data_IF_006412184181
#
_entry.id   IF_006412184181
#
_cell.length_a   1.000
_cell.length_b   1.000
_cell.length_c   1.000
_cell.angle_alpha   90.00
_cell.angle_beta   90.00
_cell.angle_gamma   90.00
#
_symmetry.space_group_name_H-M   'P 1'
#
loop_
_entity.id
_entity.type
_entity.pdbx_description
1 polymer ?
#
# COMPACT_ATOMS: atom_id res chain seq x y z
N UNK A 1 2.60 4.07 -17.87
CA UNK A 1 1.68 3.09 -16.53
C UNK A 1 1.95 4.10 -15.88
N UNK A 2 0.22 4.24 -15.19
CA UNK A 2 0.57 5.04 -13.80
C UNK A 2 0.82 4.22 -12.55
N UNK A 3 0.98 5.25 -11.63
CA UNK A 3 1.32 4.74 -10.37
C UNK A 3 0.30 3.78 -10.01
N UNK A 4 -0.64 3.64 -10.16
CA UNK A 4 -1.82 2.81 -9.81
C UNK A 4 -1.64 1.72 -10.37
N UNK A 5 -1.27 1.24 -11.79
CA UNK A 5 -1.18 0.47 -12.66
C UNK A 5 0.15 -0.11 -12.60
N UNK A 6 0.82 0.30 -11.75
CA UNK A 6 2.33 -0.60 -11.79
C UNK A 6 1.97 -0.94 -10.24
N UNK A 7 1.46 -0.15 -9.24
CA UNK A 7 1.44 -1.04 -7.66
C UNK A 7 0.53 -2.14 -8.03
N UNK A 8 -0.46 -2.26 -8.68
CA UNK A 8 -1.28 -3.75 -9.25
C UNK A 8 -0.66 -4.61 -9.89
N UNK A 9 0.47 -4.49 -10.54
CA UNK A 9 1.11 -5.28 -11.00
C UNK A 9 2.53 -5.83 -10.32
N UNK A 10 2.84 -5.07 -9.26
CA UNK A 10 3.85 -5.00 -8.05
C UNK A 10 3.10 -6.33 -7.07
N UNK A 11 1.79 -5.75 -7.31
CA UNK A 11 0.60 -6.63 -6.39
C UNK A 11 0.94 -5.68 -4.74
N UNK A 12 1.47 -4.52 -4.96
CA UNK A 12 1.56 -3.15 -3.34
C UNK A 12 0.49 -2.41 -3.54
N UNK A 13 0.77 -1.69 -2.46
CA UNK A 13 -0.48 -0.43 -2.55
C UNK A 13 1.39 0.73 -3.02
N UNK A 14 0.05 1.69 -3.98
CA UNK A 14 0.96 3.12 -4.07
C UNK A 14 1.85 3.52 -3.42
N UNK A 15 1.50 3.87 -2.37
CA UNK A 15 2.22 4.33 -1.15
C UNK A 15 3.88 3.08 -0.84
N UNK A 16 3.72 1.98 -0.63
CA UNK A 16 4.61 1.18 -0.49
C UNK A 16 5.22 1.12 -2.00
N UNK A 17 4.94 1.49 -3.05
CA UNK A 17 5.83 1.28 -4.16
C UNK A 17 6.24 2.92 -4.11
N UNK A 18 6.22 4.07 -3.81
CA UNK A 18 6.65 5.14 -3.26
C UNK A 18 8.48 5.28 -2.59
N UNK A 19 7.80 4.65 -1.44
CA UNK A 19 8.69 4.64 -0.50
C UNK A 19 10.02 3.10 -0.94
N UNK A 20 9.46 2.18 -1.63
CA UNK A 20 10.57 1.40 -2.13
C UNK A 20 11.46 2.23 -2.89
N UNK A 21 10.99 2.62 -4.28
CA UNK A 21 11.57 3.31 -5.04
C UNK A 21 12.87 4.77 -4.29
N UNK A 22 12.06 5.14 -3.41
CA UNK A 22 13.03 6.01 -2.45
C UNK A 22 14.05 5.93 -2.29
N UNK A 23 13.85 4.54 -1.31
CA UNK A 23 14.88 3.57 -0.48
C UNK A 23 16.02 3.20 -1.06
N UNK A 24 15.54 2.59 -2.47
CA UNK A 24 15.94 2.24 -3.73
C UNK A 24 17.15 3.39 -4.48
N UNK A 25 16.65 4.69 -4.13
CA UNK A 25 17.21 5.81 -4.78
C UNK A 25 17.33 5.93 -6.47
N UNK A 26 15.69 5.60 -7.04
CA UNK A 26 15.74 5.45 -8.18
C UNK A 26 14.34 6.55 -8.37
N UNK A 27 14.43 6.98 -9.56
CA UNK A 27 13.43 7.50 -10.37
C UNK A 27 12.08 7.18 -10.23
N UNK A 28 11.79 7.94 -10.56
CA UNK A 28 10.17 7.60 -10.21
C UNK A 28 9.61 7.44 -11.59
N UNK A 29 9.95 6.04 -12.21
CA UNK A 29 9.75 5.78 -13.36
C UNK A 29 8.66 4.72 -13.64
N UNK A 30 7.83 4.47 -13.31
CA UNK A 30 6.99 3.64 -13.96
C UNK A 30 6.40 2.38 -15.06
N UNK A 31 7.54 1.86 -15.39
CA UNK A 31 8.07 0.45 -16.43
C UNK A 31 7.37 -0.48 -16.09
N UNK A 32 7.24 -1.70 -16.82
CA UNK A 32 6.83 -3.08 -17.15
C UNK A 32 8.14 -4.02 -16.61
N UNK A 33 9.45 -4.04 -17.18
CA UNK A 33 10.53 -3.76 -16.39
C UNK A 33 10.99 -4.02 -15.03
N UNK A 34 10.43 -3.11 -14.22
CA UNK A 34 10.50 -2.55 -12.99
C UNK A 34 9.58 -2.96 -11.93
N UNK A 35 8.42 -3.37 -12.72
CA UNK A 35 7.51 -3.46 -11.49
C UNK A 35 7.41 -5.11 -11.68
N UNK A 36 8.02 -5.25 -12.72
CA UNK A 36 8.30 -6.93 -12.92
C UNK A 36 9.54 -7.51 -11.59
N UNK A 37 10.45 -6.59 -11.78
CA UNK A 37 11.70 -6.85 -10.86
C UNK A 37 11.52 -6.59 -9.07
N UNK A 38 10.62 -5.53 -9.39
CA UNK A 38 9.91 -4.75 -8.07
C UNK A 38 8.55 -5.87 -7.04
N UNK A 39 7.71 -6.35 -7.61
CA UNK A 39 7.12 -7.12 -7.62
C UNK A 39 7.76 -8.70 -7.02
N UNK A 40 9.01 -9.21 -7.79
CA UNK A 40 9.53 -10.49 -7.31
C UNK A 40 10.31 -9.99 -5.98
N UNK A 41 11.24 -8.87 -5.81
CA UNK A 41 11.95 -8.47 -5.16
C UNK A 41 11.12 -8.48 -3.65
N UNK A 42 9.51 -7.96 -3.72
CA UNK A 42 8.57 -7.99 -2.27
C UNK A 42 8.49 -8.98 -2.17
N UNK A 43 8.57 -9.97 -3.16
CA UNK A 43 8.05 -11.60 -2.44
C UNK A 43 8.86 -11.89 -2.28
N UNK A 44 10.10 -11.95 -2.14
CA UNK A 44 11.86 -12.25 -1.53
C UNK A 44 11.93 -11.82 -0.24
N UNK A 45 11.62 -10.37 -0.51
CA UNK A 45 10.95 -9.83 1.25
C UNK A 45 9.96 -9.77 1.97
N UNK A 46 9.12 -10.35 1.65
CA UNK A 46 7.97 -10.99 2.28
C UNK A 46 8.24 -12.33 3.13
N UNK A 47 8.57 -12.95 2.33
CA UNK A 47 9.42 -14.57 2.55
C UNK A 47 10.27 -15.08 3.07
N UNK A 48 11.32 -13.84 3.32
CA UNK A 48 12.66 -14.16 4.24
C UNK A 48 13.22 -12.86 5.01
N UNK A 49 12.39 -11.98 5.18
CA UNK A 49 12.40 -10.99 5.66
C UNK A 49 13.82 -10.45 5.66
N UNK A 50 14.28 -10.45 4.40
CA UNK A 50 15.90 -9.53 3.82
C UNK A 50 15.73 -8.49 3.48
N UNK A 51 16.64 -7.46 3.72
CA UNK A 51 16.45 -5.78 3.33
C UNK A 51 16.19 -6.00 1.49
N UNK A 52 15.30 -5.14 1.49
CA UNK A 52 15.12 -4.82 0.15
C UNK A 52 16.11 -4.60 -1.30
N UNK A 53 17.02 -4.17 -0.80
CA UNK A 53 18.23 -3.55 -1.67
C UNK A 53 18.74 -5.28 -2.07
N UNK A 54 18.87 -5.74 -0.99
CA UNK A 54 19.20 -7.48 -1.23
C UNK A 54 18.15 -8.32 -2.30
N UNK A 55 17.14 -8.37 -1.38
CA UNK A 55 16.00 -8.54 -2.24
C UNK A 55 16.04 -7.73 -4.06
N UNK A 56 16.23 -6.85 -4.10
CA UNK A 56 16.07 -6.59 -5.58
C UNK A 56 17.30 -7.19 -6.20
N UNK A 57 18.67 -7.29 -5.71
CA UNK A 57 19.69 -7.53 -6.53
C UNK A 57 19.24 -8.87 -6.87
N UNK A 58 18.60 -10.00 -5.85
CA UNK A 58 18.43 -11.67 -6.25
C UNK A 58 16.86 -11.57 -7.01
N UNK A 59 16.17 -10.39 -7.51
CA UNK A 59 15.00 -11.02 -7.83
C UNK A 59 15.85 -10.34 -9.66
N UNK A 60 16.68 -9.30 -9.58
CA UNK A 60 17.56 -9.09 -10.59
C UNK A 60 18.46 -10.20 -12.09
N UNK A 61 18.78 -11.07 -10.56
CA UNK A 61 19.81 -12.28 -10.96
C UNK A 61 18.49 -13.57 -11.49
N UNK A 62 17.63 -13.63 -10.47
CA UNK A 62 17.11 -14.73 -10.62
C UNK A 62 15.85 -14.58 -12.28
N UNK A 63 15.72 -13.29 -12.51
CA UNK A 63 15.17 -13.08 -14.13
C UNK A 63 15.95 -12.60 -15.41
N UNK A 64 17.25 -13.00 -14.74
CA UNK A 64 18.09 -13.19 -15.93
C UNK A 64 18.62 -14.91 -15.89
N UNK A 65 18.63 -15.06 -15.18
CA UNK A 65 19.36 -16.67 -14.89
C UNK A 65 17.98 -17.28 -15.66
N UNK A 66 17.12 -17.10 -15.37
CA UNK A 66 15.78 -18.14 -15.81
C UNK A 66 14.55 -17.33 -15.67
N UNK A 67 14.25 -17.05 -17.16
CA UNK A 67 12.24 -17.10 -17.36
C UNK A 67 11.98 -18.41 -17.73
N UNK A 68 12.39 -19.57 -17.46
CA UNK A 68 11.81 -20.70 -17.91
C UNK A 68 11.99 -21.81 -16.45
N UNK A 69 13.11 -21.72 -15.57
CA UNK A 69 13.84 -22.55 -14.70
C UNK A 69 13.08 -22.04 -13.29
N UNK A 70 13.48 -23.03 -12.10
CA UNK A 70 13.56 -22.74 -10.66
C UNK A 70 15.21 -21.86 -10.36
N UNK A 71 14.97 -20.58 -10.10
CA UNK A 71 16.10 -20.12 -9.65
C UNK A 71 16.57 -20.87 -7.82
N UNK A 72 17.98 -21.00 -8.59
CA UNK A 72 18.75 -21.46 -6.80
C UNK A 72 19.59 -20.86 -6.62
N UNK A 73 19.46 -20.24 -5.35
CA UNK A 73 20.47 -19.25 -4.90
C UNK A 73 20.94 -20.18 -3.70
N UNK A 74 22.26 -20.27 -3.38
CA UNK A 74 23.06 -20.90 -2.42
C UNK A 74 23.57 -19.93 -1.35
N UNK A 75 23.63 -19.91 -0.39
CA UNK A 75 23.56 -19.39 0.87
C UNK A 75 25.53 -19.42 0.55
N UNK A 76 26.18 -18.24 0.47
CA UNK A 76 28.02 -18.10 0.83
C UNK A 76 28.23 -19.40 1.66
N UNK A 77 27.51 -19.48 2.86
CA UNK A 77 28.39 -20.40 3.84
C UNK A 77 27.47 -21.92 4.21
N UNK A 78 26.79 -21.99 2.58
CA UNK A 78 26.32 -23.67 2.19
C UNK A 78 25.14 -23.65 3.04
N UNK A 79 24.80 -23.26 3.99
CA UNK A 79 23.61 -24.04 5.16
C UNK A 79 22.26 -23.58 4.33
N UNK A 80 21.98 -22.53 3.82
CA UNK A 80 20.70 -22.55 3.28
C UNK A 80 20.35 -23.01 1.80
N UNK A 81 19.69 -23.20 0.80
CA UNK A 81 19.65 -23.09 -0.86
C UNK A 81 18.05 -22.26 -0.74
N UNK A 82 17.86 -21.15 -1.31
CA UNK A 82 17.05 -20.48 -1.67
C UNK A 82 16.37 -21.38 -2.94
N UNK A 83 14.98 -21.49 -3.28
CA UNK A 83 14.77 -22.30 -4.60
C UNK A 83 13.15 -20.82 -4.58
N UNK A 84 14.04 -20.26 -5.89
CA UNK A 84 12.77 -19.10 -6.37
C UNK A 84 11.98 -19.78 -7.64
N UNK A 85 11.17 -20.19 -7.85
CA UNK A 85 9.97 -20.12 -8.64
C UNK A 85 9.53 -19.22 -9.57
N UNK A 86 10.53 -18.94 -10.58
CA UNK A 86 10.38 -17.50 -11.69
C UNK A 86 8.96 -17.79 -12.41
N UNK A 87 8.75 -19.11 -13.26
CA UNK A 87 8.04 -19.34 -13.76
C UNK A 87 6.23 -19.04 -13.42
N UNK A 88 6.16 -19.37 -12.10
CA UNK A 88 4.91 -19.03 -11.23
C UNK A 88 4.86 -17.86 -11.25
N UNK A 89 5.95 -16.87 -10.65
CA UNK A 89 5.91 -15.40 -10.55
C UNK A 89 5.80 -14.89 -11.64
N UNK A 90 6.22 -15.55 -12.97
CA UNK A 90 5.19 -14.86 -14.03
C UNK A 90 4.15 -15.06 -14.80
N UNK A 91 3.51 -16.02 -13.97
CA UNK A 91 2.32 -16.40 -14.07
C UNK A 91 1.24 -15.56 -13.90
N UNK A 92 1.63 -15.41 -12.49
CA UNK A 92 0.95 -14.52 -11.54
C UNK A 92 1.30 -12.56 -11.89
N UNK A 93 2.23 -12.67 -12.64
CA UNK A 93 2.40 -11.51 -12.86
C UNK A 93 1.31 -10.79 -14.26
N UNK A 94 1.31 -12.22 -14.84
CA UNK A 94 0.80 -11.97 -16.25
C UNK A 94 -0.80 -11.93 -16.00
N UNK A 95 -1.53 -12.71 -15.00
CA UNK A 95 -2.62 -12.72 -13.98
C UNK A 95 -2.98 -11.25 -13.80
N UNK A 96 -2.34 -10.61 -13.20
CA UNK A 96 -2.54 -9.35 -13.00
C UNK A 96 -2.11 -7.84 -13.86
N UNK A 97 -1.46 -8.77 -14.72
CA UNK A 97 -1.36 -7.81 -16.52
C UNK A 97 -3.26 -7.99 -17.00
N UNK A 98 -3.37 -9.24 -17.02
CA UNK A 98 -4.48 -9.44 -17.86
C UNK A 98 -6.19 -8.32 -17.27
N UNK A 99 -5.90 -8.84 -15.53
CA UNK A 99 -6.89 -8.18 -14.67
C UNK A 99 -6.69 -6.57 -14.94
N UNK A 100 -6.07 -6.26 -15.27
CA UNK A 100 -5.40 -4.56 -15.19
C UNK A 100 -6.14 -4.10 -16.72
N UNK A 101 -6.14 -4.83 -17.92
CA UNK A 101 -6.55 -4.69 -18.83
C UNK A 101 -8.49 -4.91 -19.15
N UNK A 102 -9.20 -5.68 -18.61
CA UNK A 102 -10.25 -5.75 -17.86
C UNK A 102 -10.85 -4.78 -17.26
N UNK A 103 -10.15 -4.49 -16.21
CA UNK A 103 -10.55 -3.54 -14.76
C UNK A 103 -9.19 -2.63 -14.39
N UNK A 104 -9.16 -1.59 -14.92
CA UNK A 104 -8.20 -0.47 -15.40
C UNK A 104 -8.90 0.00 -13.63
N UNK A 105 -7.54 0.36 -12.71
CA UNK A 105 -8.07 1.06 -11.59
C UNK A 105 -8.44 1.98 -12.06
N UNK A 106 -10.02 2.98 -11.10
CA UNK A 106 -10.48 3.84 -11.96
C UNK A 106 -9.97 4.63 -11.72
N UNK A 107 -9.95 6.06 -12.74
CA UNK A 107 -8.69 6.83 -12.91
C UNK A 107 -9.36 8.12 -12.63
N UNK A 108 -8.91 8.93 -11.20
CA UNK A 108 -8.62 9.76 -10.37
C UNK A 108 -9.52 11.08 -11.32
N UNK A 109 -10.41 10.88 -11.72
CA UNK A 109 -11.51 12.13 -12.04
C UNK A 109 -12.39 12.47 -11.30
N UNK A 110 -12.36 13.87 -11.57
CA UNK A 110 -13.54 14.49 -10.57
C UNK A 110 -14.92 13.52 -10.12
N UNK A 111 -15.17 13.57 -9.19
CA UNK A 111 -16.66 12.82 -9.13
C UNK A 111 -17.43 13.48 -9.52
N UNK A 112 -18.37 12.46 -10.45
CA UNK A 112 -19.61 12.72 -11.05
C UNK A 112 -20.59 12.48 -9.79
N UNK A 113 -21.13 14.07 -9.73
CA UNK A 113 -21.77 14.04 -9.40
C UNK A 113 -22.98 13.47 -8.91
N UNK A 114 -22.72 11.81 -8.36
CA UNK A 114 -23.50 11.31 -7.84
C UNK A 114 -24.57 11.98 -6.93
N UNK A 115 -25.90 12.63 -7.17
CA UNK A 115 -26.95 12.85 -6.30
C UNK A 115 -27.13 11.59 -5.75
N UNK A 116 -27.07 11.72 -4.17
CA UNK A 116 -27.52 10.82 -3.06
C UNK A 116 -27.26 9.52 -3.08
N UNK A 117 -26.63 9.16 -1.73
CA UNK A 117 -26.79 8.78 -0.66
C UNK A 117 -25.97 8.33 0.12
N UNK A 118 -25.47 9.23 1.23
CA UNK A 118 -24.73 8.68 2.48
C UNK A 118 -23.69 8.68 2.37
N UNK A 119 -22.75 9.95 2.79
CA UNK A 119 -21.48 10.57 2.56
C UNK A 119 -20.62 9.86 3.96
N UNK A 120 -21.32 9.41 5.28
CA UNK A 120 -21.34 8.35 6.11
C UNK A 120 -20.93 7.29 5.69
N UNK A 121 -21.50 6.28 4.60
CA UNK A 121 -21.23 5.75 4.61
C UNK A 121 -20.08 5.15 3.03
N UNK A 122 -19.94 6.15 2.27
CA UNK A 122 -18.44 6.63 1.79
C UNK A 122 -17.22 6.59 2.57
N UNK A 123 -17.37 7.38 3.85
CA UNK A 123 -16.34 7.36 4.83
C UNK A 123 -15.79 5.93 5.46
N UNK A 124 -16.84 5.54 5.45
CA UNK A 124 -16.68 3.77 6.19
C UNK A 124 -15.78 2.87 5.35
N UNK A 125 -16.53 2.90 4.25
CA UNK A 125 -15.57 2.13 3.00
C UNK A 125 -14.50 2.73 2.66
N UNK A 126 -14.14 3.62 3.24
CA UNK A 126 -12.56 4.39 3.24
C UNK A 126 -11.36 4.18 4.37
N UNK A 127 -12.58 3.26 5.15
CA UNK A 127 -11.52 3.16 6.73
C UNK A 127 -11.36 3.75 7.76
N UNK A 128 -12.66 4.82 7.80
CA UNK A 128 -12.35 6.16 8.85
C UNK A 128 -13.25 5.65 10.00
N UNK A 129 -12.85 5.65 11.14
CA UNK A 129 -13.91 5.18 11.99
C UNK A 129 -14.91 6.70 12.62
N UNK A 130 -16.15 6.34 11.88
CA UNK A 130 -16.92 7.50 12.07
C UNK A 130 -18.09 7.29 13.24
N UNK A 131 -17.82 6.44 13.97
CA UNK A 131 -18.39 6.05 16.01
C UNK A 131 -18.40 7.50 16.37
N UNK A 132 -17.50 7.94 16.80
CA UNK A 132 -17.58 9.21 17.53
C UNK A 132 -18.69 10.45 16.37
N UNK A 133 -18.55 10.59 15.27
CA UNK A 133 -19.39 11.80 14.25
C UNK A 133 -20.89 11.10 14.39
N UNK A 134 -20.78 9.66 14.27
CA UNK A 134 -22.60 9.51 14.47
C UNK A 134 -23.08 9.39 16.05
N UNK A 135 -22.36 9.66 17.19
CA UNK A 135 -22.95 9.72 18.27
C UNK A 135 -23.07 10.58 18.54
N UNK A 136 -22.08 12.11 17.90
CA UNK A 136 -22.56 13.64 18.47
C UNK A 136 -24.12 14.06 17.04
N UNK A 137 -23.96 13.00 16.42
CA UNK A 137 -25.15 13.55 15.55
C UNK A 137 -26.90 13.00 16.00
N UNK A 138 -26.85 11.61 16.71
CA UNK A 138 -27.90 11.55 17.27
C UNK A 138 -28.22 12.26 18.66
N UNK A 139 -27.49 13.37 19.38
CA UNK A 139 -27.42 14.18 20.43
C UNK A 139 -28.45 15.34 20.08
N UNK A 140 -29.73 15.62 20.87
CA UNK A 140 -30.31 16.78 20.65
C UNK A 140 -29.58 18.45 20.31
N UNK A 141 -29.81 19.27 20.11
CA UNK A 141 -29.36 20.30 19.53
C UNK A 141 -28.91 20.97 21.03
N UNK A 142 -29.87 21.00 22.21
CA UNK A 142 -28.92 21.53 23.60
C UNK A 142 -27.63 20.37 23.99
N UNK A 143 -27.69 18.68 23.89
CA UNK A 143 -26.93 18.20 24.42
C UNK A 143 -25.45 18.09 23.81
N UNK A 144 -25.41 18.54 22.54
CA UNK A 144 -24.64 18.81 21.56
C UNK A 144 -23.69 20.35 21.94
N UNK A 145 -24.77 21.33 22.27
CA UNK A 145 -23.44 22.27 22.70
C UNK A 145 -22.75 22.29 24.22
N UNK A 146 -23.66 21.40 25.07
CA UNK A 146 -23.21 21.32 25.98
C UNK A 146 -21.85 20.10 25.95
N UNK A 147 -21.80 19.13 25.19
CA UNK A 147 -20.81 18.18 25.07
C UNK A 147 -19.96 19.17 24.61
N UNK A 148 -19.82 19.75 23.20
CA UNK A 148 -19.41 21.22 23.16
C UNK A 148 -18.10 22.11 23.71
N UNK A 149 -19.54 22.49 24.64
CA UNK A 149 -18.57 23.34 26.43
C UNK A 149 -17.88 22.45 26.89
N UNK A 150 -18.01 20.97 27.28
CA UNK A 150 -17.62 20.11 27.96
C UNK A 150 -15.85 19.87 26.81
N UNK A 151 -15.85 19.82 26.31
CA UNK A 151 -14.85 19.16 25.24
C UNK A 151 -13.45 20.97 25.09
N UNK A 152 -14.06 21.97 24.96
CA UNK A 152 -13.51 23.24 24.86
C UNK A 152 -12.93 23.15 26.17
N UNK A 153 -13.74 22.93 27.60
CA UNK A 153 -13.60 22.48 28.69
C UNK A 153 -11.98 22.11 29.02
N UNK A 154 -11.70 20.86 28.92
CA UNK A 154 -11.24 19.89 28.67
C UNK A 154 -9.94 20.02 28.06
N UNK A 155 -9.67 20.59 26.80
CA UNK A 155 -8.85 20.72 25.68
C UNK A 155 -8.15 22.63 26.27
N UNK A 156 -8.91 23.12 26.84
CA UNK A 156 -8.09 24.26 27.98
C UNK A 156 -7.37 23.65 28.98
N UNK A 157 -7.96 22.84 30.11
CA UNK A 157 -7.07 22.28 31.07
C UNK A 157 -5.66 21.45 30.66
N UNK A 158 -5.95 20.74 29.34
CA UNK A 158 -4.79 19.74 29.47
C UNK A 158 -3.82 21.05 27.93
N UNK A 159 -4.00 22.02 27.96
CA UNK A 159 -2.93 23.24 27.32
C UNK A 159 -2.44 23.86 28.63
N UNK A 160 -3.58 23.90 29.53
CA UNK A 160 -2.90 24.48 30.87
C UNK A 160 -1.57 23.72 31.51
N UNK A 161 -1.83 22.56 31.76
CA UNK A 161 -0.80 21.51 31.91
C UNK A 161 0.28 21.33 31.76
N UNK A 162 0.42 21.94 30.13
CA UNK A 162 1.66 21.62 29.84
C UNK A 162 2.73 22.90 29.67
N UNK A 163 2.26 23.84 30.53
CA UNK A 163 2.71 24.63 30.79
C UNK A 163 3.76 24.93 32.03
N UNK A 164 3.21 24.41 33.01
CA UNK A 164 3.75 24.21 34.62
C UNK A 164 5.21 22.53 34.48
N UNK A 165 5.83 22.56 33.64
CA UNK A 165 6.80 21.10 33.94
C UNK A 165 8.12 21.61 33.16
#
# INVERSE_FOLDING_TARGET
MTLADFALLVGATPRWCQNALQRLGRRFRYDWALARTLGLARLLQQMQNIPLRRAMRDAQRALRESPATVARQDDPHGIMALTIDVPRYLTQLALRAARLQHDPPRRRGRPRQRHSAGGIAAAEAYGLDLAALRSGLRLGHAERLEQLDANQRMLAALRGGRRSV
#
